data_IF_407136019354
#
_entry.id   IF_407136019354
#
_cell.length_a   1.000
_cell.length_b   1.000
_cell.length_c   1.000
_cell.angle_alpha   90.00
_cell.angle_beta   90.00
_cell.angle_gamma   90.00
#
_symmetry.space_group_name_H-M   'P 1'
#
loop_
_entity.id
_entity.type
_entity.pdbx_description
1 polymer ?
#
# COMPACT_ATOMS: atom_id res chain seq x y z
N UNK A 1 30.66 -1.21 -42.98
CA UNK A 1 30.80 -1.80 -41.03
C UNK A 1 30.43 -0.28 -40.68
N UNK A 2 29.52 -0.47 -39.44
CA UNK A 2 29.06 0.07 -38.87
C UNK A 2 27.33 0.45 -38.64
N UNK A 3 26.71 -0.76 -38.74
CA UNK A 3 25.57 -0.93 -38.10
C UNK A 3 25.52 -1.94 -37.23
N UNK A 4 25.55 -1.29 -36.05
CA UNK A 4 25.81 -2.31 -34.72
C UNK A 4 26.03 -1.46 -33.76
N UNK A 5 25.27 -0.40 -33.48
CA UNK A 5 25.34 -0.19 -32.01
C UNK A 5 23.66 -0.29 -31.14
N UNK A 6 24.02 -1.92 -30.38
CA UNK A 6 22.90 -2.08 -29.97
C UNK A 6 22.55 -1.28 -28.88
N UNK A 7 21.19 -0.46 -29.24
CA UNK A 7 20.85 0.76 -27.81
C UNK A 7 21.05 -0.53 -26.64
N UNK A 8 22.00 -0.14 -25.81
CA UNK A 8 22.30 -1.20 -24.32
C UNK A 8 20.71 -0.43 -23.67
N UNK A 9 19.85 -1.70 -23.50
CA UNK A 9 18.82 -1.84 -22.90
C UNK A 9 18.87 -0.74 -21.51
N UNK A 10 17.96 0.46 -21.77
CA UNK A 10 18.24 1.45 -20.91
C UNK A 10 17.98 0.70 -19.19
N UNK A 11 18.55 1.24 -18.40
CA UNK A 11 18.22 0.26 -17.17
C UNK A 11 17.07 0.83 -16.70
N UNK A 12 15.65 0.21 -16.28
CA UNK A 12 14.61 0.43 -16.20
C UNK A 12 14.35 1.71 -15.29
N UNK A 13 13.92 2.60 -15.64
CA UNK A 13 13.81 4.22 -14.98
C UNK A 13 13.09 3.75 -13.72
N UNK A 14 14.22 3.81 -12.24
CA UNK A 14 13.32 3.59 -11.38
C UNK A 14 12.29 4.77 -11.08
N UNK A 15 11.00 4.22 -10.74
CA UNK A 15 9.86 4.92 -10.39
C UNK A 15 9.99 5.53 -8.95
N UNK A 16 9.31 6.57 -8.84
CA UNK A 16 9.09 7.52 -7.71
C UNK A 16 7.91 6.61 -6.76
N UNK A 17 8.08 6.16 -5.25
CA UNK A 17 7.72 5.68 -4.85
C UNK A 17 6.32 6.58 -4.57
N UNK A 18 4.98 5.76 -4.21
CA UNK A 18 3.44 6.83 -4.25
C UNK A 18 3.79 8.37 -3.50
N UNK A 19 4.29 7.85 -2.47
CA UNK A 19 4.76 9.12 -1.19
C UNK A 19 5.10 9.94 -1.96
N UNK A 20 6.13 10.02 -2.31
CA UNK A 20 7.34 10.85 -2.74
C UNK A 20 6.83 11.74 -4.49
N UNK A 21 6.23 10.84 -5.15
CA UNK A 21 5.18 10.89 -6.51
C UNK A 21 4.05 11.94 -5.85
N UNK A 22 3.33 11.74 -4.93
CA UNK A 22 2.35 12.57 -4.40
C UNK A 22 2.72 13.79 -3.53
N UNK A 23 3.99 14.35 -3.29
CA UNK A 23 4.63 15.40 -2.75
C UNK A 23 5.02 15.92 -3.81
N UNK A 24 5.51 15.73 -4.45
CA UNK A 24 6.31 16.30 -5.91
C UNK A 24 5.50 16.69 -6.94
N UNK A 25 4.09 16.19 -6.84
CA UNK A 25 3.19 16.20 -7.68
C UNK A 25 2.56 17.32 -7.07
N UNK A 26 1.93 17.51 -5.42
CA UNK A 26 1.24 18.08 -4.75
C UNK A 26 2.04 20.29 -5.21
N UNK A 27 3.63 19.70 -4.81
CA UNK A 27 4.30 20.87 -4.64
C UNK A 27 4.00 21.74 -6.25
N UNK A 28 3.72 20.64 -7.57
CA UNK A 28 3.80 21.71 -8.84
C UNK A 28 2.68 21.82 -9.09
N UNK A 29 1.09 20.80 -9.16
CA UNK A 29 0.08 21.15 -9.41
C UNK A 29 -0.69 22.18 -9.12
N UNK A 30 -0.10 22.82 -7.05
CA UNK A 30 -0.68 23.86 -6.58
C UNK A 30 -0.66 25.22 -7.52
N UNK A 31 0.52 25.50 -7.98
CA UNK A 31 0.66 26.61 -7.96
C UNK A 31 -0.22 26.87 -9.74
N UNK A 32 0.02 25.75 -10.17
CA UNK A 32 -0.99 25.23 -12.27
C UNK A 32 -2.58 25.65 -11.76
N UNK A 33 -3.22 25.23 -10.68
CA UNK A 33 -4.66 24.78 -10.40
C UNK A 33 -4.75 23.38 -11.58
N UNK A 34 -3.83 22.50 -10.85
CA UNK A 34 -3.72 21.35 -11.48
C UNK A 34 -4.23 20.12 -10.83
N UNK A 35 -4.93 19.51 -11.42
CA UNK A 35 -5.51 17.79 -10.63
C UNK A 35 -4.06 16.78 -11.34
N UNK A 36 -3.50 16.23 -10.03
CA UNK A 36 -2.72 15.16 -10.66
C UNK A 36 -3.73 13.66 -11.22
N UNK A 37 -2.61 13.49 -11.68
CA UNK A 37 -4.08 12.00 -13.08
C UNK A 37 -2.83 10.93 -13.39
N UNK A 38 -3.02 10.05 -14.25
CA UNK A 38 -1.97 9.08 -14.62
C UNK A 38 -1.62 8.29 -13.56
N UNK A 39 -0.58 6.97 -13.27
CA UNK A 39 0.01 6.19 -12.16
C UNK A 39 -0.47 6.83 -10.64
N UNK A 40 -0.12 7.84 -10.17
CA UNK A 40 -0.40 8.43 -8.96
C UNK A 40 -2.16 8.49 -8.72
N UNK A 41 -2.91 9.19 -9.70
CA UNK A 41 -4.14 8.89 -9.27
C UNK A 41 -5.13 7.10 -9.25
N UNK A 42 -4.56 6.95 -10.48
CA UNK A 42 -4.65 5.50 -10.15
C UNK A 42 -4.38 4.80 -9.02
N UNK A 43 -3.66 5.28 -8.23
CA UNK A 43 -2.76 4.48 -7.00
C UNK A 43 -1.89 3.29 -7.11
N UNK A 44 -0.98 3.75 -8.13
CA UNK A 44 -0.02 2.72 -8.34
C UNK A 44 1.37 3.14 -7.11
N UNK A 45 2.11 1.82 -6.86
CA UNK A 45 2.95 2.06 -5.98
C UNK A 45 4.21 2.89 -6.36
N UNK A 46 4.88 2.52 -7.47
CA UNK A 46 5.65 3.23 -8.41
C UNK A 46 4.67 4.09 -9.51
N UNK A 47 5.49 5.54 -9.46
CA UNK A 47 5.01 6.14 -10.29
C UNK A 47 6.35 6.43 -11.52
N UNK A 48 6.68 6.54 -12.79
CA UNK A 48 7.39 6.50 -13.60
C UNK A 48 7.04 8.03 -14.04
N UNK A 49 6.51 8.25 -14.39
CA UNK A 49 5.54 9.50 -14.84
C UNK A 49 4.78 10.17 -14.49
N UNK A 50 4.39 11.38 -14.14
CA UNK A 50 4.09 12.39 -13.27
C UNK A 50 2.92 12.93 -14.00
N UNK A 51 1.94 12.93 -14.27
CA UNK A 51 0.93 13.53 -15.11
C UNK A 51 -0.12 14.43 -14.30
N UNK A 52 0.21 15.74 -14.77
CA UNK A 52 -1.07 16.94 -14.32
C UNK A 52 -1.81 17.59 -15.45
N UNK A 53 -3.09 17.67 -14.64
CA UNK A 53 -4.32 18.13 -15.94
C UNK A 53 -4.76 19.84 -15.43
N UNK A 54 -4.24 20.99 -15.58
CA UNK A 54 -4.70 22.05 -15.49
C UNK A 54 -5.52 22.59 -16.33
N UNK A 55 -6.74 23.47 -16.23
CA UNK A 55 -7.85 24.19 -16.56
C UNK A 55 -7.05 25.93 -16.67
N UNK A 56 -6.03 25.67 -16.67
CA UNK A 56 -5.79 27.44 -16.11
C UNK A 56 -5.40 27.33 -17.57
N UNK A 57 -5.47 28.82 -18.44
CA UNK A 57 -5.54 29.06 -19.66
C UNK A 57 -3.50 29.35 -20.28
N UNK A 58 -2.94 29.45 -19.06
CA UNK A 58 -1.32 30.60 -19.34
C UNK A 58 -0.46 28.58 -18.62
N UNK A 59 -1.43 27.54 -18.47
CA UNK A 59 -0.71 26.41 -17.26
C UNK A 59 0.82 25.97 -18.18
N UNK A 60 1.04 25.74 -18.96
CA UNK A 60 2.18 26.04 -19.92
C UNK A 60 2.97 26.51 -19.56
N UNK A 61 2.53 27.92 -19.83
CA UNK A 61 3.70 28.98 -19.23
C UNK A 61 4.17 28.84 -17.68
N UNK A 62 3.71 28.83 -16.98
CA UNK A 62 3.08 28.89 -15.29
C UNK A 62 4.46 27.43 -15.06
N UNK A 63 4.25 26.13 -16.08
CA UNK A 63 5.12 25.12 -15.30
C UNK A 63 6.42 25.01 -16.08
N UNK A 64 6.46 25.54 -17.03
CA UNK A 64 7.67 25.98 -17.36
C UNK A 64 8.67 26.84 -16.96
N UNK A 65 8.06 27.99 -16.22
CA UNK A 65 8.75 28.85 -15.36
C UNK A 65 8.69 28.23 -13.61
N UNK A 66 8.22 27.20 -13.36
CA UNK A 66 7.99 26.46 -12.14
C UNK A 66 9.70 25.98 -11.07
N UNK A 67 10.11 26.51 -10.11
CA UNK A 67 11.41 26.12 -9.81
C UNK A 67 12.05 24.52 -9.88
N UNK A 68 10.83 23.64 -9.57
CA UNK A 68 10.78 22.09 -9.65
C UNK A 68 10.99 21.75 -10.94
N UNK A 69 10.90 22.64 -12.07
CA UNK A 69 11.03 22.08 -13.60
C UNK A 69 12.33 22.23 -14.35
N UNK A 70 13.75 22.27 -14.15
CA UNK A 70 14.90 22.30 -14.54
C UNK A 70 14.91 22.16 -16.11
N UNK A 71 14.04 21.51 -16.77
CA UNK A 71 14.68 20.90 -18.07
C UNK A 71 13.44 21.14 -18.82
N UNK A 72 12.76 21.43 -20.20
CA UNK A 72 11.43 20.97 -20.82
C UNK A 72 12.01 20.62 -21.69
N UNK A 73 11.82 19.11 -22.14
CA UNK A 73 12.02 18.41 -23.49
C UNK A 73 10.97 18.27 -24.65
N UNK A 74 9.80 18.74 -24.10
CA UNK A 74 8.56 18.53 -24.71
C UNK A 74 7.66 20.21 -24.58
N UNK A 75 7.32 20.95 -25.53
CA UNK A 75 6.20 22.05 -25.54
C UNK A 75 5.46 22.33 -26.27
N UNK A 76 4.03 22.11 -26.62
CA UNK A 76 3.04 22.65 -27.25
C UNK A 76 1.97 23.48 -26.88
N UNK A 77 1.31 23.47 -27.09
CA UNK A 77 0.41 24.93 -26.63
C UNK A 77 -0.44 24.36 -25.73
N UNK A 78 -0.73 22.79 -25.65
CA UNK A 78 -1.53 22.61 -24.50
C UNK A 78 -1.00 21.11 -24.06
N UNK A 79 0.40 21.07 -24.13
CA UNK A 79 0.97 19.94 -23.45
C UNK A 79 2.77 20.33 -23.11
N UNK A 80 3.25 20.15 -21.91
CA UNK A 80 4.47 20.01 -21.74
C UNK A 80 4.90 18.54 -21.02
N UNK A 81 6.45 18.36 -21.62
CA UNK A 81 6.76 18.05 -20.39
C UNK A 81 8.12 18.54 -19.63
N UNK A 82 8.42 18.31 -18.37
CA UNK A 82 9.82 19.12 -17.77
C UNK A 82 10.43 17.67 -16.93
N UNK A 83 11.34 18.37 -16.57
CA UNK A 83 12.15 17.09 -16.04
C UNK A 83 12.29 18.24 -14.45
N UNK A 84 12.59 17.08 -14.00
CA UNK A 84 13.02 17.78 -12.05
C UNK A 84 14.30 17.81 -11.86
N UNK A 85 14.79 18.36 -10.72
CA UNK A 85 15.81 18.46 -10.40
C UNK A 85 16.30 17.05 -10.06
N UNK A 86 15.91 16.17 -9.74
CA UNK A 86 15.87 14.70 -9.11
C UNK A 86 15.90 13.73 -10.82
N UNK A 87 15.53 14.31 -11.51
CA UNK A 87 15.19 13.70 -12.73
C UNK A 87 13.93 13.24 -13.22
N UNK A 88 13.25 13.12 -12.64
CA UNK A 88 11.99 13.10 -12.53
C UNK A 88 11.00 13.45 -13.92
N UNK A 89 10.20 12.55 -14.56
CA UNK A 89 9.35 13.23 -15.18
C UNK A 89 8.30 13.94 -15.39
N UNK A 90 7.60 15.03 -15.30
CA UNK A 90 6.36 15.62 -15.44
C UNK A 90 5.71 15.88 -16.34
N UNK A 91 4.36 15.77 -16.78
CA UNK A 91 3.93 15.79 -18.00
C UNK A 91 2.50 16.58 -17.31
N UNK A 92 2.51 17.80 -18.14
CA UNK A 92 1.19 18.75 -17.88
C UNK A 92 0.49 18.67 -19.42
N UNK A 93 -0.83 18.59 -18.82
CA UNK A 93 -1.81 18.68 -19.65
C UNK A 93 -2.17 20.07 -19.78
N UNK A 94 -2.46 20.71 -20.95
CA UNK A 94 -3.63 21.96 -20.59
C UNK A 94 -5.11 21.77 -21.47
N UNK A 95 -6.08 21.48 -20.25
CA UNK A 95 -7.35 21.01 -20.86
C UNK A 95 -7.94 22.27 -21.58
N UNK A 96 -8.99 22.06 -22.28
CA UNK A 96 -9.84 23.16 -22.46
C UNK A 96 -10.56 23.27 -21.82
N UNK A 97 -11.77 24.07 -21.19
CA UNK A 97 -12.84 24.17 -20.09
C UNK A 97 -13.69 23.76 -20.49
N UNK A 98 -14.40 22.82 -21.59
CA UNK A 98 -15.75 22.40 -22.15
C UNK A 98 -14.65 20.28 -22.20
N UNK A 99 -13.53 20.56 -22.36
CA UNK A 99 -13.15 18.76 -22.05
C UNK A 99 -12.39 18.80 -20.97
N UNK A 100 -12.35 19.33 -20.17
CA UNK A 100 -11.44 19.62 -18.66
C UNK A 100 -11.86 17.91 -18.01
N UNK A 101 -12.96 17.28 -18.25
CA UNK A 101 -13.30 15.79 -17.93
C UNK A 101 -12.56 14.58 -18.93
N UNK A 102 -12.91 15.12 -19.95
CA UNK A 102 -12.64 14.34 -21.31
C UNK A 102 -11.07 14.44 -20.87
N UNK A 103 -10.36 15.07 -20.70
CA UNK A 103 -8.90 14.95 -20.86
C UNK A 103 -8.26 14.29 -19.27
N UNK A 104 -9.22 14.92 -18.46
CA UNK A 104 -8.59 14.03 -17.54
C UNK A 104 -8.78 12.65 -17.01
N UNK A 105 -9.46 12.10 -17.79
CA UNK A 105 -10.20 11.03 -18.13
C UNK A 105 -9.42 9.98 -18.83
N UNK A 106 -8.79 10.43 -20.09
CA UNK A 106 -7.81 10.46 -20.74
C UNK A 106 -5.89 10.36 -20.16
N UNK A 107 -6.23 11.18 -19.45
CA UNK A 107 -4.58 11.26 -18.78
C UNK A 107 -4.42 10.63 -17.79
N UNK A 108 -5.33 10.03 -17.02
CA UNK A 108 -5.85 9.16 -16.02
C UNK A 108 -5.78 7.80 -16.40
N UNK A 109 -6.18 6.96 -16.88
CA UNK A 109 -6.59 5.78 -17.23
C UNK A 109 -5.36 5.33 -18.27
N UNK A 110 -5.03 3.82 -17.87
CA UNK A 110 -3.88 2.99 -18.40
C UNK A 110 -4.33 3.12 -20.02
N UNK A 111 -3.27 3.41 -20.87
CA UNK A 111 -3.15 3.15 -22.53
C UNK A 111 -4.46 2.23 -22.59
N UNK A 112 -4.47 0.71 -22.13
CA UNK A 112 -5.40 -0.22 -22.69
C UNK A 112 -6.93 0.24 -22.02
N UNK A 113 -6.56 1.14 -20.68
CA UNK A 113 -8.05 1.16 -20.36
C UNK A 113 -8.83 2.60 -21.19
N UNK A 114 -8.00 3.48 -21.39
CA UNK A 114 -8.55 3.92 -22.45
C UNK A 114 -8.71 3.90 -23.66
N UNK A 115 -7.75 2.76 -24.00
CA UNK A 115 -7.97 2.65 -25.51
C UNK A 115 -9.16 2.06 -26.03
N UNK A 116 -10.17 0.82 -24.84
CA UNK A 116 -11.38 0.44 -24.13
C UNK A 116 -12.58 1.20 -24.58
N UNK A 117 -12.43 2.35 -24.51
CA UNK A 117 -13.60 3.92 -23.67
C UNK A 117 -13.69 4.52 -25.16
N UNK A 118 -12.50 4.69 -26.20
CA UNK A 118 -12.36 5.34 -27.00
C UNK A 118 -13.64 5.20 -28.33
N UNK A 119 -14.32 6.09 -29.15
CA UNK A 119 -14.05 7.86 -28.85
C UNK A 119 -14.93 7.98 -27.51
N UNK A 120 -13.56 8.79 -26.84
CA UNK A 120 -14.06 9.70 -25.68
C UNK A 120 -14.78 10.49 -25.95
N UNK A 121 -16.51 11.11 -25.53
CA UNK A 121 -16.81 12.14 -25.78
C UNK A 121 -16.81 13.48 -25.08
N UNK A 122 -16.68 14.74 -25.74
CA UNK A 122 -16.51 16.31 -24.91
C UNK A 122 -17.57 15.77 -23.56
N UNK A 123 -16.53 16.36 -22.46
CA UNK A 123 -17.21 16.55 -21.34
C UNK A 123 -16.39 17.01 -20.48
N UNK A 124 -17.15 18.59 -19.73
CA UNK A 124 -16.59 18.67 -18.67
C UNK A 124 -16.58 18.12 -17.40
N UNK A 125 -16.59 16.95 -16.79
CA UNK A 125 -16.44 16.54 -15.73
C UNK A 125 -16.38 14.86 -16.21
N UNK A 126 -16.09 14.23 -15.12
CA UNK A 126 -15.19 12.48 -15.95
C UNK A 126 -16.94 11.72 -15.80
N UNK A 127 -17.77 11.94 -14.96
CA UNK A 127 -18.72 11.77 -14.52
C UNK A 127 -19.85 11.67 -15.85
N UNK A 128 -19.88 12.98 -16.25
CA UNK A 128 -20.36 13.01 -17.99
C UNK A 128 -19.75 12.29 -19.26
N UNK A 129 -18.61 12.14 -19.02
CA UNK A 129 -18.16 11.61 -20.13
C UNK A 129 -18.80 9.99 -19.79
N UNK A 130 -18.77 9.36 -18.82
CA UNK A 130 -19.26 7.92 -18.33
C UNK A 130 -20.66 7.76 -18.53
N UNK A 131 -21.46 9.03 -18.12
CA UNK A 131 -23.13 9.41 -18.19
C UNK A 131 -23.60 9.41 -20.31
N UNK A 132 -22.08 9.82 -20.93
CA UNK A 132 -22.28 9.46 -22.25
C UNK A 132 -22.46 8.90 -23.33
N UNK A 133 -21.10 7.75 -22.28
CA UNK A 133 -20.79 5.88 -22.93
C UNK A 133 -21.83 5.26 -22.87
N UNK A 134 -23.01 5.73 -21.76
CA UNK A 134 -23.69 5.04 -21.35
C UNK A 134 -23.37 3.29 -20.54
N UNK A 135 -22.23 3.84 -19.54
CA UNK A 135 -21.55 2.58 -18.44
C UNK A 135 -21.70 3.65 -17.03
N UNK A 136 -21.38 2.73 -16.06
CA UNK A 136 -21.02 2.94 -14.63
C UNK A 136 -20.25 3.67 -14.71
N UNK A 137 -19.94 4.45 -13.60
CA UNK A 137 -18.77 5.20 -13.49
C UNK A 137 -17.30 4.43 -12.87
N UNK A 138 -16.66 4.43 -12.85
CA UNK A 138 -15.29 3.56 -12.59
C UNK A 138 -14.06 4.52 -11.68
N UNK A 139 -13.77 3.87 -10.65
CA UNK A 139 -12.61 4.58 -10.00
C UNK A 139 -11.25 4.72 -10.23
N UNK A 140 -10.92 5.86 -10.19
CA UNK A 140 -9.43 5.88 -11.04
C UNK A 140 -8.73 4.46 -10.91
N UNK A 141 -8.71 3.88 -9.45
CA UNK A 141 -7.52 2.64 -9.13
C UNK A 141 -7.99 1.61 -9.74
N UNK A 142 -9.06 1.20 -10.67
CA UNK A 142 -9.64 0.20 -11.50
C UNK A 142 -9.46 0.03 -12.63
N UNK A 143 -8.66 1.55 -13.45
CA UNK A 143 -8.42 1.61 -14.62
C UNK A 143 -7.41 1.46 -15.62
N UNK A 144 -7.22 -0.14 -15.27
CA UNK A 144 -6.07 -0.52 -15.47
C UNK A 144 -6.23 -1.40 -16.51
N UNK A 145 -7.43 -1.66 -17.29
CA UNK A 145 -7.52 -3.06 -18.07
C UNK A 145 -9.16 -2.46 -18.61
N UNK A 146 -9.35 -3.18 -19.86
CA UNK A 146 -10.51 -3.07 -20.50
C UNK A 146 -11.99 -2.93 -19.24
N UNK A 147 -12.88 -1.95 -19.01
CA UNK A 147 -13.61 -2.58 -17.92
C UNK A 147 -15.17 -1.61 -18.23
N UNK A 148 -16.34 -2.13 -17.99
CA UNK A 148 -17.70 -1.35 -18.73
C UNK A 148 -18.75 -1.91 -17.30
N UNK A 149 -18.11 -2.78 -16.15
CA UNK A 149 -19.10 -3.23 -15.35
C UNK A 149 -19.32 -2.32 -14.82
N UNK A 150 -20.28 -2.63 -13.23
CA UNK A 150 -20.64 -2.00 -11.90
C UNK A 150 -19.38 -2.30 -11.29
N UNK A 151 -18.44 -1.77 -10.74
CA UNK A 151 -17.24 -1.84 -10.00
C UNK A 151 -18.00 -2.06 -8.49
N UNK A 152 -17.45 -2.52 -7.50
CA UNK A 152 -17.48 -3.14 -6.37
C UNK A 152 -17.43 -1.76 -5.46
N UNK A 153 -18.34 -1.85 -4.18
CA UNK A 153 -18.06 -0.63 -3.49
C UNK A 153 -16.49 -0.98 -2.65
N UNK A 154 -15.57 -0.10 -3.40
CA UNK A 154 -14.15 -0.53 -2.60
C UNK A 154 -13.94 0.21 -1.29
N UNK A 155 -13.26 -0.40 -0.48
CA UNK A 155 -13.06 0.08 1.00
C UNK A 155 -12.40 1.41 0.70
N UNK A 156 -12.76 2.38 1.77
CA UNK A 156 -12.33 3.31 1.97
C UNK A 156 -11.42 3.50 3.54
N UNK A 157 -10.59 4.38 3.68
CA UNK A 157 -9.95 4.51 4.56
C UNK A 157 -10.59 4.70 6.13
N UNK A 158 -11.84 5.50 5.76
CA UNK A 158 -13.19 5.41 7.27
C UNK A 158 -13.49 4.27 7.45
N UNK A 159 -13.31 3.26 6.59
CA UNK A 159 -13.90 2.07 7.01
C UNK A 159 -12.76 1.38 8.03
N UNK A 160 -11.57 1.53 8.02
CA UNK A 160 -10.62 0.83 8.60
C UNK A 160 -10.87 1.15 10.43
N UNK A 161 -10.91 0.09 11.00
CA UNK A 161 -11.20 0.13 12.64
C UNK A 161 -10.16 0.26 13.44
N UNK A 162 -9.38 -0.19 12.61
CA UNK A 162 -7.72 -0.15 13.36
C UNK A 162 -6.53 -1.09 12.63
N UNK A 163 -5.40 -0.34 13.68
CA UNK A 163 -4.11 -1.03 13.09
C UNK A 163 -3.75 -2.05 13.36
N UNK A 164 -3.16 -3.43 12.70
CA UNK A 164 -2.75 -4.44 13.55
C UNK A 164 -1.14 -4.73 13.34
N UNK A 165 -0.53 -3.92 13.06
CA UNK A 165 0.81 -4.08 12.56
C UNK A 165 1.17 -2.58 13.03
N UNK A 166 2.17 -2.46 14.17
CA UNK A 166 2.72 -1.06 14.72
C UNK A 166 3.69 -1.98 15.77
N UNK A 167 5.03 -0.70 15.69
CA UNK A 167 6.30 -1.11 15.95
C UNK A 167 6.28 0.37 17.57
N UNK A 168 6.86 0.02 18.29
CA UNK A 168 7.46 0.82 19.92
C UNK A 168 8.72 0.73 20.04
N UNK A 169 8.86 1.40 20.93
CA UNK A 169 10.30 2.03 21.59
C UNK A 169 11.07 0.31 22.18
N UNK A 170 10.07 -0.37 22.33
CA UNK A 170 10.47 -1.75 23.10
C UNK A 170 11.63 -2.30 21.49
N UNK A 171 11.00 -2.38 20.73
CA UNK A 171 11.92 -3.08 19.22
C UNK A 171 13.14 -1.46 19.00
N UNK A 172 12.13 -1.30 17.43
CA UNK A 172 12.72 -0.27 16.73
C UNK A 172 11.80 0.85 16.23
N UNK A 173 10.53 0.67 17.45
CA UNK A 173 9.52 2.43 16.92
C UNK A 173 10.45 3.22 17.44
N UNK A 174 9.63 4.14 17.61
CA UNK A 174 10.28 5.64 17.87
C UNK A 174 9.15 6.02 19.26
N UNK A 175 8.39 5.72 19.53
CA UNK A 175 7.31 5.92 20.35
C UNK A 175 6.69 4.90 21.00
N UNK A 176 6.34 5.38 22.59
CA UNK A 176 5.86 4.44 23.19
C UNK A 176 4.63 3.68 23.03
N UNK A 177 4.33 2.97 24.08
CA UNK A 177 2.93 2.30 23.78
C UNK A 177 1.91 2.82 23.86
N UNK A 178 2.15 3.60 25.02
CA UNK A 178 0.99 5.11 25.52
C UNK A 178 0.64 5.72 24.14
N UNK A 179 2.00 6.65 23.83
CA UNK A 179 2.43 7.75 22.46
C UNK A 179 1.70 6.92 21.40
N UNK A 180 1.79 5.99 20.76
CA UNK A 180 0.89 5.52 19.95
C UNK A 180 -0.23 5.18 20.01
N UNK A 181 -0.47 4.49 20.91
CA UNK A 181 -2.08 4.14 20.97
C UNK A 181 -3.13 5.50 21.01
N UNK A 182 -2.65 6.44 21.80
CA UNK A 182 -3.09 7.87 22.09
C UNK A 182 -2.78 7.99 20.41
N UNK A 183 -2.31 8.19 19.49
CA UNK A 183 -2.05 8.60 18.31
C UNK A 183 -2.88 8.46 17.13
N UNK A 184 -3.10 6.33 17.45
CA UNK A 184 -4.02 5.82 16.38
C UNK A 184 -5.65 5.98 17.31
N UNK A 185 -5.40 6.25 18.93
CA UNK A 185 -7.30 6.55 19.27
C UNK A 185 -7.47 8.06 18.35
N UNK A 186 -7.38 8.56 18.11
CA UNK A 186 -6.88 10.41 18.04
C UNK A 186 -7.23 10.34 16.68
N UNK A 187 -6.98 9.14 15.79
CA UNK A 187 -7.45 8.96 14.23
C UNK A 187 -8.93 8.37 13.90
N UNK A 188 -9.51 8.21 15.14
CA UNK A 188 -10.53 7.70 15.18
C UNK A 188 -10.26 5.83 15.38
N UNK A 189 -9.21 5.18 15.21
CA UNK A 189 -9.24 4.01 15.34
C UNK A 189 -9.92 3.28 17.35
N UNK A 190 -10.39 1.93 16.74
CA UNK A 190 -10.89 1.75 18.20
C UNK A 190 -10.37 0.77 18.61
N UNK A 191 -9.12 0.56 17.84
CA UNK A 191 -8.23 -0.64 18.25
C UNK A 191 -6.40 -0.47 17.42
N UNK A 192 -5.53 -0.89 18.38
CA UNK A 192 -3.96 -0.91 17.54
C UNK A 192 -3.09 -2.32 18.05
N UNK A 193 -2.50 -2.80 17.43
CA UNK A 193 -1.65 -4.18 17.86
C UNK A 193 -0.61 -3.64 17.79
N UNK A 194 -0.01 -3.36 19.12
CA UNK A 194 1.90 -3.56 18.82
C UNK A 194 2.07 -5.08 18.51
N UNK A 195 2.84 -4.79 17.71
CA UNK A 195 4.30 -6.21 17.26
C UNK A 195 5.33 -5.85 16.76
N UNK A 196 5.90 -5.97 18.11
CA UNK A 196 7.28 -5.43 18.17
C UNK A 196 7.83 -7.05 17.62
N UNK A 197 9.12 -6.55 16.99
CA UNK A 197 10.20 -7.49 16.40
C UNK A 197 10.26 -8.74 17.63
N UNK A 198 10.26 -10.08 17.28
CA UNK A 198 11.10 -10.67 18.26
C UNK A 198 12.46 -11.42 17.67
N UNK A 199 13.10 -12.31 18.75
CA UNK A 199 14.82 -12.45 18.82
C UNK A 199 15.49 -12.51 17.08
N UNK A 200 14.60 -13.15 16.33
CA UNK A 200 15.46 -13.79 15.40
C UNK A 200 15.86 -13.08 14.04
N UNK A 201 15.15 -11.37 14.36
CA UNK A 201 15.42 -10.26 13.52
C UNK A 201 16.63 -9.73 13.33
N UNK A 202 17.24 -10.39 14.50
CA UNK A 202 18.68 -10.13 14.99
C UNK A 202 19.39 -8.54 14.85
N UNK A 203 18.79 -7.98 13.79
CA UNK A 203 19.07 -6.22 13.44
C UNK A 203 18.63 -5.30 14.17
N UNK A 204 17.67 -5.78 15.01
CA UNK A 204 17.09 -4.99 15.80
C UNK A 204 16.99 -5.33 17.24
N UNK A 205 16.90 -4.72 18.68
CA UNK A 205 16.16 -5.19 19.20
C UNK A 205 14.89 -5.93 19.19
N UNK A 206 14.79 -7.81 19.54
CA UNK A 206 13.86 -8.07 19.79
C UNK A 206 13.52 -8.97 20.79
N UNK A 207 12.10 -8.79 20.96
CA UNK A 207 11.59 -8.88 22.62
C UNK A 207 11.81 -10.82 22.84
N UNK A 208 12.28 -11.23 23.80
CA UNK A 208 11.79 -12.03 24.76
C UNK A 208 10.71 -12.60 24.93
N UNK A 209 10.30 -14.27 25.57
CA UNK A 209 9.11 -14.23 26.52
C UNK A 209 9.18 -12.98 27.44
N UNK A 210 10.49 -12.99 28.68
CA UNK A 210 10.14 -11.78 29.79
C UNK A 210 10.12 -10.84 29.07
N UNK A 211 10.55 -10.17 27.94
CA UNK A 211 10.45 -8.66 27.50
C UNK A 211 8.81 -8.28 27.17
N UNK A 212 8.32 -8.96 26.16
CA UNK A 212 6.84 -9.65 26.42
C UNK A 212 5.84 -9.65 27.14
N UNK A 213 6.39 -10.30 28.37
CA UNK A 213 5.67 -10.08 29.57
C UNK A 213 5.57 -9.05 30.26
N UNK A 214 6.83 -7.49 30.14
CA UNK A 214 7.20 -6.58 30.78
C UNK A 214 6.37 -5.52 29.46
N UNK A 215 6.45 -5.77 28.39
CA UNK A 215 5.90 -5.07 27.41
C UNK A 215 4.10 -5.14 27.97
N UNK A 216 3.68 -6.13 28.05
CA UNK A 216 2.12 -6.72 28.37
C UNK A 216 1.44 -5.77 29.32
N UNK A 217 2.65 -5.67 30.39
CA UNK A 217 1.86 -4.61 31.66
C UNK A 217 2.43 -2.83 31.03
N UNK A 218 3.13 -2.56 30.59
CA UNK A 218 3.01 -1.31 29.51
C UNK A 218 1.39 -1.02 28.77
N UNK A 219 0.97 -2.22 28.01
CA UNK A 219 -0.21 -2.63 27.15
C UNK A 219 -0.94 -2.46 28.28
N UNK A 220 -1.12 -3.16 29.58
CA UNK A 220 -2.31 -2.78 30.18
C UNK A 220 -2.73 -1.83 30.83
N UNK A 221 -1.84 -1.03 31.15
CA UNK A 221 -1.71 0.74 31.79
C UNK A 221 -2.43 1.73 30.79
N UNK A 222 -1.82 1.45 29.62
CA UNK A 222 -2.62 1.94 28.37
C UNK A 222 -3.97 1.93 27.97
N UNK A 223 -3.89 0.65 27.87
CA UNK A 223 -5.74 -0.14 27.99
C UNK A 223 -6.56 0.56 28.95
N UNK A 224 -6.06 0.78 30.44
CA UNK A 224 -6.84 1.55 31.52
C UNK A 224 -6.99 2.71 31.11
N UNK A 225 -6.09 3.46 30.46
CA UNK A 225 -5.86 5.09 30.43
C UNK A 225 -6.73 5.30 28.96
N UNK A 226 -6.61 4.42 28.46
CA UNK A 226 -7.32 4.64 26.91
C UNK A 226 -8.58 4.32 26.67
N UNK A 227 -9.20 3.25 27.39
CA UNK A 227 -10.62 2.98 27.72
C UNK A 227 -11.57 3.71 26.98
N UNK A 228 -12.71 3.20 26.22
CA UNK A 228 -12.46 2.32 25.09
C UNK A 228 -11.77 1.43 24.29
N UNK A 229 -10.79 2.80 24.14
CA UNK A 229 -9.72 1.93 22.79
C UNK A 229 -8.96 0.77 23.44
N UNK A 230 -8.87 0.01 22.76
CA UNK A 230 -7.94 -1.47 22.90
C UNK A 230 -6.00 -1.13 21.83
N UNK A 231 -5.75 -1.22 23.22
CA UNK A 231 -4.32 -1.86 22.59
C UNK A 231 -4.06 -3.59 22.78
N UNK A 232 -3.41 -4.30 21.58
CA UNK A 232 -3.73 -5.65 21.73
C UNK A 232 -2.16 -6.10 21.71
N UNK A 233 -1.95 -6.96 22.60
CA UNK A 233 -0.57 -7.55 22.74
C UNK A 233 -0.07 -8.50 21.77
N UNK A 234 0.55 -7.74 20.81
CA UNK A 234 0.79 -8.48 19.51
C UNK A 234 2.36 -8.86 19.61
N UNK A 235 3.00 -9.76 18.63
CA UNK A 235 4.05 -9.74 18.32
C UNK A 235 4.31 -9.78 16.42
N UNK A 236 5.26 -9.41 16.08
CA UNK A 236 6.00 -9.85 14.45
C UNK A 236 7.13 -11.06 15.01
N UNK A 237 6.37 -11.97 14.83
CA UNK A 237 7.46 -13.06 14.95
C UNK A 237 7.80 -13.78 13.69
N UNK A 238 8.90 -13.74 13.59
CA UNK A 238 9.90 -14.48 12.92
C UNK A 238 9.54 -16.23 12.81
N UNK A 239 9.69 -16.02 11.24
CA UNK A 239 9.77 -17.90 11.15
C UNK A 239 11.48 -17.87 10.97
N UNK A 240 11.94 -18.80 11.41
CA UNK A 240 13.37 -19.78 12.04
C UNK A 240 13.75 -20.17 11.40
N UNK A 241 15.04 -20.58 10.82
CA UNK A 241 15.68 -21.79 9.70
C UNK A 241 15.35 -22.93 9.53
N UNK A 242 14.67 -23.53 10.84
CA UNK A 242 14.40 -24.50 10.32
C UNK A 242 12.50 -25.16 10.32
N UNK A 243 11.88 -23.86 10.33
CA UNK A 243 10.75 -23.17 10.47
C UNK A 243 9.41 -23.02 11.67
N UNK A 244 10.46 -23.38 12.16
CA UNK A 244 9.54 -23.03 14.05
C UNK A 244 9.30 -21.50 14.12
N UNK A 245 8.60 -21.00 15.14
CA UNK A 245 8.19 -19.54 15.54
C UNK A 245 9.77 -19.32 16.24
N UNK A 246 9.88 -17.98 16.52
CA UNK A 246 10.94 -18.12 17.21
C UNK A 246 10.35 -16.80 19.12
N UNK A 247 9.45 -17.40 19.11
CA UNK A 247 8.95 -17.38 20.55
C UNK A 247 8.09 -19.31 21.17
N UNK A 248 7.97 -19.41 21.89
CA UNK A 248 7.46 -20.33 22.74
C UNK A 248 6.36 -20.55 22.94
N UNK A 249 5.51 -21.83 22.21
CA UNK A 249 4.40 -21.95 22.46
C UNK A 249 3.56 -21.13 23.75
N UNK A 250 3.86 -21.30 24.63
CA UNK A 250 3.24 -20.82 26.15
C UNK A 250 3.33 -19.28 25.79
N UNK A 251 4.48 -18.54 25.52
CA UNK A 251 4.50 -17.05 25.42
C UNK A 251 3.37 -16.81 24.09
N UNK A 252 3.72 -17.46 23.11
CA UNK A 252 2.65 -17.38 22.06
C UNK A 252 1.06 -17.46 22.43
N UNK A 253 0.63 -18.07 22.71
CA UNK A 253 -0.27 -18.43 23.74
C UNK A 253 -1.12 -17.16 25.07
N UNK A 254 -0.29 -16.24 24.76
CA UNK A 254 -0.01 -14.93 25.57
C UNK A 254 -1.32 -14.02 25.16
N UNK A 255 -0.37 -13.87 23.73
CA UNK A 255 -0.49 -12.90 22.50
C UNK A 255 -2.19 -12.87 22.21
N UNK A 256 -2.86 -11.73 22.23
CA UNK A 256 -3.81 -11.42 21.10
C UNK A 256 -3.44 -11.92 19.85
N UNK A 257 -2.69 -11.23 19.44
CA UNK A 257 -2.43 -11.61 17.33
C UNK A 257 -1.09 -11.54 17.55
N UNK A 258 -1.07 -12.58 16.68
CA UNK A 258 0.47 -12.99 16.44
C UNK A 258 0.55 -12.64 14.56
N UNK A 259 1.25 -11.97 14.38
CA UNK A 259 1.68 -11.26 13.02
C UNK A 259 2.99 -12.39 12.57
N UNK A 260 2.72 -13.47 11.62
CA UNK A 260 3.64 -13.96 11.41
C UNK A 260 4.63 -13.51 9.88
N UNK A 261 6.10 -14.01 10.38
CA UNK A 261 6.80 -13.04 9.48
C UNK A 261 7.99 -13.68 8.95
N UNK A 262 8.67 -13.44 7.56
CA UNK A 262 9.78 -13.92 7.42
C UNK A 262 10.48 -12.59 6.78
N UNK A 263 11.97 -12.41 8.02
CA UNK A 263 12.77 -11.50 7.55
C UNK A 263 14.20 -12.43 7.31
N UNK A 264 14.45 -13.36 7.57
CA UNK A 264 15.78 -14.58 6.79
C UNK A 264 15.18 -15.28 5.91
N UNK A 265 16.05 -15.73 5.29
CA UNK A 265 15.81 -16.78 3.85
C UNK A 265 14.82 -16.18 2.45
N UNK A 266 14.32 -15.14 2.41
CA UNK A 266 14.09 -14.51 1.38
C UNK A 266 14.52 -14.71 0.08
N UNK A 267 15.30 -15.06 0.17
CA UNK A 267 15.90 -16.04 -1.13
C UNK A 267 16.35 -17.07 -1.37
N UNK A 268 15.54 -18.32 -0.44
CA UNK A 268 15.09 -19.26 -1.15
C UNK A 268 14.97 -20.21 -2.28
N UNK A 269 15.28 -20.96 -2.63
CA UNK A 269 14.16 -21.42 -3.44
C UNK A 269 12.54 -21.74 -2.89
N UNK A 270 11.76 -21.15 -4.03
CA UNK A 270 10.42 -21.34 -3.91
C UNK A 270 9.79 -22.73 -3.45
N UNK A 271 10.24 -23.44 -3.77
CA UNK A 271 9.59 -24.69 -3.09
C UNK A 271 10.20 -24.85 -1.01
N UNK A 272 11.10 -24.53 -0.99
CA UNK A 272 11.82 -24.39 0.20
C UNK A 272 11.21 -23.68 1.38
N UNK A 273 11.16 -22.20 0.11
CA UNK A 273 10.71 -21.23 0.80
C UNK A 273 9.14 -21.27 1.29
N UNK A 274 8.29 -21.76 0.19
CA UNK A 274 6.87 -21.97 0.61
C UNK A 274 6.29 -22.82 1.64
N UNK A 275 7.10 -24.27 1.64
CA UNK A 275 6.89 -24.94 2.79
C UNK A 275 7.45 -24.73 3.93
N UNK A 276 8.06 -23.72 4.15
CA UNK A 276 8.66 -22.89 5.32
C UNK A 276 7.83 -22.14 5.89
N UNK A 277 7.56 -21.30 5.02
CA UNK A 277 5.92 -20.25 5.46
C UNK A 277 4.77 -21.07 5.77
N UNK A 278 4.24 -21.84 4.71
CA UNK A 278 3.03 -22.76 5.56
C UNK A 278 3.06 -23.43 6.14
N UNK A 279 4.27 -23.87 6.38
CA UNK A 279 4.31 -25.48 7.98
C UNK A 279 3.95 -23.88 8.88
N UNK A 280 4.83 -22.69 9.31
CA UNK A 280 4.50 -21.79 9.96
C UNK A 280 2.78 -21.46 9.83
N UNK A 281 2.67 -21.20 9.36
CA UNK A 281 1.03 -20.82 9.28
C UNK A 281 0.18 -21.51 9.86
N UNK A 282 0.46 -23.05 9.96
CA UNK A 282 -0.68 -23.57 10.66
C UNK A 282 -0.51 -23.78 12.24
N UNK A 283 0.34 -22.72 12.56
CA UNK A 283 0.61 -22.80 13.89
C UNK A 283 -0.68 -22.34 14.69
N UNK A 284 -1.36 -22.70 15.58
CA UNK A 284 -2.74 -22.15 16.22
C UNK A 284 -3.10 -20.52 16.77
N UNK A 285 -1.64 -20.19 17.13
CA UNK A 285 -1.62 -18.55 17.85
C UNK A 285 -1.88 -17.61 16.55
N UNK A 286 -1.24 -17.93 15.17
CA UNK A 286 -1.10 -17.40 14.14
C UNK A 286 -2.29 -16.57 14.01
N UNK A 287 -1.96 -15.48 13.04
CA UNK A 287 -3.56 -14.49 12.52
C UNK A 287 -3.17 -14.25 10.98
N UNK A 288 -1.87 -13.50 11.10
CA UNK A 288 -2.05 -12.47 9.67
C UNK A 288 -0.61 -13.01 9.74
N UNK A 289 0.32 -13.43 8.20
CA UNK A 289 1.20 -13.33 7.62
C UNK A 289 1.54 -12.00 7.18
N UNK A 290 2.35 -11.13 7.93
CA UNK A 290 2.95 -9.60 7.25
C UNK A 290 3.89 -9.48 6.35
N UNK A 291 3.86 -8.60 5.19
CA UNK A 291 4.79 -7.89 4.30
C UNK A 291 5.27 -9.73 3.62
N UNK A 292 4.49 -10.70 2.81
CA UNK A 292 4.49 -11.93 2.62
C UNK A 292 5.45 -11.82 1.18
N UNK A 293 5.90 -11.34 0.48
CA UNK A 293 6.96 -10.92 -0.29
C UNK A 293 8.24 -10.33 0.08
N UNK A 294 8.01 -10.02 0.69
CA UNK A 294 9.63 -9.45 1.65
C UNK A 294 9.66 -7.94 0.42
N UNK A 295 9.17 -7.70 -0.09
CA UNK A 295 9.55 -6.01 -1.74
C UNK A 295 10.29 -5.28 -0.33
N UNK A 296 11.10 -4.61 -1.20
CA UNK A 296 11.35 -3.38 -1.06
C UNK A 296 11.54 -2.69 -2.26
N UNK A 297 10.54 -1.67 -2.74
CA UNK A 297 10.74 -1.07 -3.88
C UNK A 297 11.58 -0.35 -4.47
N UNK A 298 12.03 -0.42 -5.72
CA UNK A 298 13.38 0.00 -6.03
C UNK A 298 14.95 -0.63 -5.53
N UNK A 299 14.60 -1.30 -4.14
CA UNK A 299 16.16 -1.92 -3.74
C UNK A 299 15.70 -3.54 -3.75
N UNK A 300 14.72 -4.13 -3.28
CA UNK A 300 14.48 -5.42 -2.90
C UNK A 300 13.72 -6.07 -3.78
N UNK A 301 13.71 -7.29 -4.92
CA UNK A 301 12.39 -7.78 -5.59
C UNK A 301 11.62 -8.77 -4.54
N UNK A 302 10.45 -8.68 -4.80
CA UNK A 302 9.62 -9.98 -4.25
C UNK A 302 10.17 -11.01 -4.36
N UNK A 303 10.22 -11.55 -3.20
CA UNK A 303 10.77 -13.45 -3.17
C UNK A 303 10.06 -14.42 -4.05
N UNK A 304 10.52 -15.76 -4.01
CA UNK A 304 9.64 -16.32 -4.75
C UNK A 304 8.86 -17.50 -3.85
N UNK A 305 7.99 -16.88 -3.18
CA UNK A 305 6.83 -17.58 -2.41
C UNK A 305 5.82 -17.81 -3.34
N UNK A 306 5.44 -19.02 -3.31
CA UNK A 306 4.40 -19.04 -4.03
C UNK A 306 2.95 -18.61 -2.85
N UNK A 307 2.37 -17.65 -3.64
CA UNK A 307 0.92 -17.42 -3.50
C UNK A 307 0.13 -18.33 -3.20
N UNK A 308 -0.26 -18.84 -4.73
CA UNK A 308 -1.50 -19.60 -4.79
C UNK A 308 -1.58 -20.89 -3.84
N UNK A 309 -0.37 -21.06 -3.23
CA UNK A 309 -0.44 -22.50 -2.29
C UNK A 309 -0.31 -21.72 -1.30
N UNK A 310 0.16 -20.12 -0.98
CA UNK A 310 -0.10 -19.43 0.37
C UNK A 310 -1.36 -19.45 0.64
N UNK A 311 -1.93 -18.52 -0.24
CA UNK A 311 -3.63 -18.54 -0.18
C UNK A 311 -4.50 -19.60 -0.22
N UNK A 312 -4.23 -20.67 -0.33
CA UNK A 312 -4.64 -22.02 -0.09
C UNK A 312 -4.95 -22.79 1.43
N UNK A 313 -3.72 -22.31 2.10
CA UNK A 313 -3.18 -22.54 3.47
C UNK A 313 -3.73 -21.63 4.52
N UNK A 314 -3.82 -20.25 3.86
CA UNK A 314 -4.34 -19.32 4.86
C UNK A 314 -6.09 -19.51 4.55
N UNK A 315 -6.61 -20.25 3.71
CA UNK A 315 -8.39 -20.68 3.53
C UNK A 315 -8.35 -21.87 4.69
N UNK A 316 -7.66 -22.72 4.52
CA UNK A 316 -7.02 -24.08 5.52
C UNK A 316 -7.04 -23.40 6.90
N UNK A 317 -6.40 -22.38 7.39
CA UNK A 317 -6.24 -22.07 8.59
C UNK A 317 -6.91 -20.75 9.14
N UNK A 318 -7.46 -19.85 8.24
CA UNK A 318 -8.35 -18.94 8.72
C UNK A 318 -7.24 -17.69 8.99
N UNK A 319 -5.78 -17.79 8.53
CA UNK A 319 -4.78 -16.95 8.71
C UNK A 319 -5.05 -15.71 7.56
N UNK A 320 -5.18 -14.79 7.65
CA UNK A 320 -5.12 -13.54 6.75
C UNK A 320 -3.88 -12.94 5.93
N UNK A 321 -3.61 -12.49 4.80
CA UNK A 321 -2.69 -11.92 4.61
C UNK A 321 -2.38 -10.50 4.47
N UNK A 322 -1.93 -9.53 4.88
CA UNK A 322 -1.45 -8.25 4.82
C UNK A 322 -0.77 -7.45 3.87
N UNK A 323 -1.70 -6.43 3.32
CA UNK A 323 -1.24 -5.00 2.31
C UNK A 323 -1.25 -4.48 3.13
N UNK A 324 0.98 -4.05 3.39
CA UNK A 324 1.48 -3.35 3.95
C UNK A 324 1.53 -2.00 3.85
N UNK A 325 0.87 -0.96 4.34
CA UNK A 325 1.36 0.33 3.65
C UNK A 325 2.75 1.44 3.97
N UNK A 326 4.12 0.78 4.29
CA UNK A 326 5.14 1.05 4.59
C UNK A 326 5.23 1.61 3.46
N UNK A 327 5.97 2.80 2.79
CA UNK A 327 5.89 3.52 2.06
C UNK A 327 6.80 2.90 0.53
N UNK A 328 8.22 2.20 1.31
CA UNK A 328 9.08 1.61 0.28
C UNK A 328 8.98 0.22 0.52
N UNK A 329 7.80 -0.41 1.17
CA UNK A 329 7.25 -1.99 0.87
C UNK A 329 5.92 -1.92 0.21
N UNK A 330 5.11 -1.32 0.47
CA UNK A 330 3.45 -2.00 -0.25
C UNK A 330 3.33 -3.60 -0.62
N UNK A 331 3.08 -4.48 0.42
CA UNK A 331 2.77 -5.41 0.20
C UNK A 331 2.46 -6.99 0.90
N UNK A 332 1.19 -7.05 0.56
CA UNK A 332 0.88 -7.38 -0.78
C UNK A 332 0.93 -6.80 -1.81
N UNK A 333 1.16 -6.56 -2.99
CA UNK A 333 0.90 -5.52 -4.18
C UNK A 333 -0.92 -5.85 -4.42
N UNK A 334 -0.86 -4.88 -5.32
CA UNK A 334 -2.07 -4.88 -5.91
C UNK A 334 -2.81 -6.08 -6.57
N UNK A 335 -2.28 -6.71 -7.33
CA UNK A 335 -3.06 -7.98 -8.30
C UNK A 335 -2.96 -9.29 -7.14
N UNK A 336 -1.86 -9.47 -6.49
CA UNK A 336 -1.96 -10.11 -5.45
C UNK A 336 -2.72 -10.32 -3.93
N UNK A 337 -3.49 -8.77 -3.92
CA UNK A 337 -4.45 -8.10 -2.88
C UNK A 337 -5.47 -9.25 -4.22
N UNK A 338 -5.95 -8.58 -4.82
CA UNK A 338 -7.13 -9.01 -5.96
C UNK A 338 -6.96 -10.69 -6.38
N UNK A 339 -5.94 -11.48 -5.86
CA UNK A 339 -6.02 -12.84 -5.94
C UNK A 339 -6.14 -13.07 -4.59
N UNK A 340 -5.66 -12.60 -3.57
CA UNK A 340 -6.72 -13.18 -1.90
C UNK A 340 -7.89 -12.85 -2.31
N UNK A 341 -8.66 -11.44 -2.41
CA UNK A 341 -10.08 -11.13 -2.54
C UNK A 341 -10.75 -12.42 -2.80
N UNK A 342 -10.24 -12.64 -4.82
CA UNK A 342 -11.40 -13.80 -5.39
C UNK A 342 -11.44 -15.14 -4.77
N UNK A 343 -10.23 -15.24 -3.55
CA UNK A 343 -9.60 -16.53 -3.07
C UNK A 343 -11.09 -16.73 -1.55
N UNK A 344 -11.22 -15.51 -1.53
CA UNK A 344 -12.16 -15.30 -0.57
C UNK A 344 -11.37 -15.17 0.84
N UNK A 345 -9.89 -15.19 0.87
CA UNK A 345 -8.82 -14.91 2.14
C UNK A 345 -9.14 -13.47 2.47
N UNK A 346 -9.22 -13.59 3.99
CA UNK A 346 -9.44 -12.22 4.77
C UNK A 346 -7.85 -11.20 4.52
N UNK A 347 -7.80 -10.28 4.04
CA UNK A 347 -7.18 -9.19 4.12
C UNK A 347 -6.94 -7.84 5.41
N UNK A 348 -5.43 -7.72 5.42
CA UNK A 348 -5.25 -6.65 6.70
C UNK A 348 -4.66 -5.92 5.99
N UNK A 349 -5.04 -4.60 6.38
CA UNK A 349 -4.61 -3.30 5.81
C UNK A 349 -3.66 -2.85 7.02
N UNK A 350 -1.99 -2.65 6.93
CA UNK A 350 -1.68 -2.04 8.27
C UNK A 350 -0.69 -1.26 7.47
N UNK A 351 -0.06 0.08 8.49
CA UNK A 351 0.66 0.76 8.30
C UNK A 351 2.22 0.28 8.47
N UNK A 352 2.36 -0.29 9.53
CA UNK A 352 4.26 -0.84 9.63
C UNK A 352 4.82 0.53 10.41
N UNK A 353 3.98 0.92 11.45
CA UNK A 353 3.89 2.25 11.89
C UNK A 353 5.42 1.92 13.34
N UNK A 354 6.39 2.32 12.88
CA UNK A 354 7.73 2.50 13.97
C UNK A 354 7.80 4.15 13.96
N UNK A 355 6.53 5.16 13.92
CA UNK A 355 6.36 6.44 14.69
C UNK A 355 4.92 6.63 14.47
N UNK A 356 4.26 7.81 15.37
CA UNK A 356 2.51 8.55 15.17
C UNK A 356 2.79 8.88 13.83
N UNK A 357 3.92 9.28 13.06
CA UNK A 357 3.59 9.96 11.68
C UNK A 357 3.14 8.73 10.49
N UNK A 358 4.00 7.87 11.20
CA UNK A 358 3.77 6.11 10.50
C UNK A 358 2.45 5.64 10.24
N UNK A 359 1.51 6.02 11.12
CA UNK A 359 -0.07 5.48 11.17
C UNK A 359 -0.66 6.57 9.89
N UNK A 360 -0.24 7.47 9.20
CA UNK A 360 -0.71 7.64 8.15
C UNK A 360 -0.45 7.24 6.60
N UNK A 361 0.65 6.40 6.86
CA UNK A 361 0.58 5.15 6.13
C UNK A 361 -1.00 4.25 5.73
N UNK A 362 -1.32 4.44 6.44
CA UNK A 362 -2.92 3.57 6.47
C UNK A 362 -3.70 3.59 5.05
N UNK A 363 -3.72 4.69 4.41
CA UNK A 363 -4.00 5.67 2.95
C UNK A 363 -3.52 4.60 1.74
N UNK A 364 -2.44 4.58 2.40
CA UNK A 364 -1.68 3.66 1.24
C UNK A 364 -1.87 2.17 1.19
N UNK A 365 -2.00 1.45 2.17
CA UNK A 365 -2.43 -0.03 2.30
C UNK A 365 -4.03 0.21 1.61
N UNK A 366 -4.91 0.91 1.91
CA UNK A 366 -6.48 1.10 1.51
C UNK A 366 -6.36 1.27 0.16
N UNK A 367 -5.34 2.15 -0.25
CA UNK A 367 -4.95 2.60 -2.05
C UNK A 367 -4.97 1.15 -2.29
N UNK A 368 -3.73 0.31 -2.15
CA UNK A 368 -3.27 -0.88 -2.52
C UNK A 368 -4.77 -1.78 -2.69
N UNK A 369 -5.56 -2.03 -1.53
CA UNK A 369 -6.69 -2.72 -1.68
C UNK A 369 -7.52 -2.64 -2.27
N UNK A 370 -8.02 -1.10 -2.64
CA UNK A 370 -8.73 -0.64 -4.05
C UNK A 370 -8.28 -0.81 -5.06
N UNK A 371 -7.12 -1.08 -5.42
CA UNK A 371 -6.76 -1.53 -6.62
C UNK A 371 -6.35 -2.97 -7.14
N UNK A 372 -6.66 -3.60 -6.00
CA UNK A 372 -7.29 -5.14 -5.60
C UNK A 372 -8.48 -5.28 -5.83
N UNK A 373 -9.57 -4.07 -6.11
CA UNK A 373 -10.99 -4.33 -5.76
C UNK A 373 -10.82 -4.91 -4.78
N UNK A 374 -10.48 -4.54 -3.38
CA UNK A 374 -11.15 -5.26 -1.99
C UNK A 374 -12.22 -3.56 -1.85
N UNK A 375 -13.26 -4.85 -1.04
CA UNK A 375 -14.43 -3.88 -0.52
C UNK A 375 -14.28 -4.20 1.11
N UNK A 376 -14.73 -3.33 1.60
CA UNK A 376 -15.10 -3.16 3.10
C UNK A 376 -15.15 -4.50 3.84
N UNK A 377 -16.06 -5.61 3.30
CA UNK A 377 -16.07 -7.04 3.98
C UNK A 377 -14.86 -8.20 3.43
N UNK A 378 -13.93 -7.65 2.57
CA UNK A 378 -12.40 -8.16 2.22
C UNK A 378 -11.10 -8.13 3.07
N UNK A 379 -11.79 -6.82 3.84
CA UNK A 379 -10.80 -6.60 4.55
C UNK A 379 -10.52 -6.68 6.45
N UNK A 380 -10.58 -7.24 6.53
CA UNK A 380 -10.11 -7.92 8.00
C UNK A 380 -10.38 -6.83 9.32
N UNK A 381 -9.39 -5.64 9.20
CA UNK A 381 -9.72 -4.68 10.16
C UNK A 381 -10.70 -3.68 10.04
N UNK A 382 -11.73 -3.76 8.92
CA UNK A 382 -12.94 -2.99 9.30
C UNK A 382 -14.06 -3.40 9.97
N UNK A 383 -13.88 -4.79 10.85
CA UNK A 383 -14.49 -5.66 11.91
C UNK A 383 -14.39 -4.77 13.07
N UNK A 384 -15.64 -5.16 14.43
CA UNK A 384 -15.37 -4.83 15.14
C UNK A 384 -14.10 -6.09 16.12
N UNK A 385 -13.57 -5.32 17.08
CA UNK A 385 -12.37 -6.01 17.67
C UNK A 385 -12.82 -7.36 18.28
N UNK A 386 -14.62 -7.43 18.60
CA UNK A 386 -15.08 -8.56 19.13
C UNK A 386 -14.98 -10.03 17.89
N UNK A 387 -14.91 -9.73 16.67
CA UNK A 387 -15.24 -10.35 15.48
C UNK A 387 -13.75 -10.84 14.77
N UNK A 388 -12.67 -9.88 15.25
CA UNK A 388 -11.06 -9.75 15.03
C UNK A 388 -10.95 -10.81 15.92
N UNK A 389 -10.76 -10.94 17.38
CA UNK A 389 -10.19 -11.97 18.11
C UNK A 389 -11.12 -13.34 18.39
N UNK A 390 -12.05 -13.36 17.40
CA UNK A 390 -13.08 -14.86 17.82
C UNK A 390 -12.88 -15.57 16.10
N UNK A 391 -11.90 -15.13 15.21
CA UNK A 391 -12.17 -15.75 14.11
C UNK A 391 -11.56 -16.27 13.81
#
# INVERSE_FOLDING_TARGET
MLAGLSREPQPARRGLTRNRALALATAIATPLDAVAAGELRRGCELVHRLVLVSRAPDAIERFVAQPAVVAVIERDERHAVGITVEGNSVELVAALPERFGTDLLRATGSEAYVAALEPLPVATTEEEVYARLDIPWVPPELRETAFRGEPPSLVEEADVRGDLHCHTTWSDGKNSVLEMATAARDRGHEYLAICDHTPNVRVVPGLDADALRRQAEEIAAANEELAPFRVLRGAECDIRADGDLDLPDDVLGELDWVQLSLHAGQRLPQRELTARVTEAMRHPAVRCLSHPRGRILNHRPANALDLGRTIEVALETGVALETNGLPDRLDLRDEEVRLAVEAGVPVVCSTDAHSVQGLDNMRLAVTTARRGWATAADILNTRPLAEILHA
#
